data_IF_170525474976
#
_entry.id   IF_170525474976
#
_cell.length_a   1.000
_cell.length_b   1.000
_cell.length_c   1.000
_cell.angle_alpha   90.00
_cell.angle_beta   90.00
_cell.angle_gamma   90.00
#
_symmetry.space_group_name_H-M   'P 1'
#
loop_
_entity.id
_entity.type
_entity.pdbx_description
1 polymer ?
#
# COMPACT_ATOMS: atom_id res chain seq x y z
N UNK A 1 3.31 2.12 -20.71
CA UNK A 1 2.77 2.16 -19.78
C UNK A 1 2.46 3.57 -18.72
N UNK A 2 1.21 3.99 -19.32
CA UNK A 2 0.46 5.19 -18.43
C UNK A 2 0.60 5.17 -17.18
N UNK A 3 1.59 5.82 -16.56
CA UNK A 3 1.91 5.65 -14.82
C UNK A 3 0.50 5.92 -14.35
N UNK A 4 -0.34 5.47 -13.84
CA UNK A 4 -1.37 5.83 -13.00
C UNK A 4 -1.18 6.97 -11.84
N UNK A 5 -0.92 8.28 -11.39
CA UNK A 5 -0.80 8.58 -10.28
C UNK A 5 -1.93 8.42 -9.46
N UNK A 6 -1.07 7.69 -8.35
CA UNK A 6 -2.12 7.61 -7.28
C UNK A 6 -2.32 8.76 -6.42
N UNK A 7 -3.30 9.79 -6.13
CA UNK A 7 -3.21 10.55 -5.46
C UNK A 7 -4.29 10.59 -4.15
N UNK A 8 -3.17 10.58 -3.06
CA UNK A 8 -3.78 10.43 -1.85
C UNK A 8 -3.83 11.76 -0.94
N UNK A 9 -4.84 12.20 -0.40
CA UNK A 9 -5.25 13.39 0.43
C UNK A 9 -4.48 12.99 1.79
N UNK A 10 -4.06 14.18 2.28
CA UNK A 10 -3.48 13.52 3.49
C UNK A 10 -4.14 14.64 4.70
N UNK A 11 -4.22 13.91 5.46
CA UNK A 11 -5.73 14.46 6.49
C UNK A 11 -5.31 15.74 7.13
N UNK A 12 -6.15 17.06 7.95
CA UNK A 12 -6.08 17.85 7.80
C UNK A 12 -5.08 18.12 9.24
N UNK A 13 -4.49 19.26 10.12
CA UNK A 13 -3.61 19.38 10.75
C UNK A 13 -2.45 20.39 10.65
N UNK A 14 -1.67 20.73 11.76
CA UNK A 14 -0.56 21.73 11.31
C UNK A 14 0.72 20.72 10.84
N UNK A 15 1.38 21.38 9.73
CA UNK A 15 2.35 21.06 8.92
C UNK A 15 3.62 20.83 9.55
N UNK A 16 4.39 19.73 10.12
CA UNK A 16 5.71 19.62 10.80
C UNK A 16 6.52 20.61 9.76
N UNK A 17 7.47 21.21 10.86
CA UNK A 17 8.46 21.71 10.48
C UNK A 17 9.45 21.18 9.44
N UNK A 18 9.66 19.86 9.36
CA UNK A 18 10.39 18.77 8.23
C UNK A 18 9.65 18.60 7.60
N UNK A 19 8.62 19.22 6.74
CA UNK A 19 7.46 17.94 5.55
C UNK A 19 6.13 17.39 6.57
N UNK A 20 5.71 17.26 5.86
CA UNK A 20 4.30 16.01 6.19
C UNK A 20 3.37 16.83 7.45
N UNK A 21 2.31 16.13 8.16
CA UNK A 21 1.29 16.95 9.02
C UNK A 21 1.43 15.83 10.34
N UNK A 22 1.24 16.22 11.36
CA UNK A 22 1.50 15.72 12.27
C UNK A 22 0.05 15.16 12.93
N UNK A 23 -0.16 14.34 12.81
CA UNK A 23 -1.91 13.38 13.64
C UNK A 23 -2.16 13.92 14.42
N UNK A 24 -3.73 14.41 14.44
CA UNK A 24 -4.61 15.37 15.82
C UNK A 24 -4.66 14.30 16.23
N UNK A 25 -5.27 12.91 15.45
CA UNK A 25 -6.53 11.78 15.74
C UNK A 25 -5.81 10.56 15.99
N UNK A 26 -6.82 9.44 16.18
CA UNK A 26 -6.27 8.30 16.55
C UNK A 26 -6.63 8.09 15.07
N UNK A 27 -7.66 8.38 14.49
CA UNK A 27 -8.11 7.79 12.69
C UNK A 27 -6.97 8.65 11.54
N UNK A 28 -6.71 9.72 12.20
CA UNK A 28 -5.63 10.21 11.36
C UNK A 28 -4.26 9.56 11.51
N UNK A 29 -3.90 9.08 12.50
CA UNK A 29 -2.53 8.42 12.64
C UNK A 29 -2.99 6.90 11.77
N UNK A 30 -3.50 6.31 11.73
CA UNK A 30 -4.20 5.05 11.24
C UNK A 30 -4.02 5.12 9.88
N UNK A 31 -4.88 6.21 9.16
CA UNK A 31 -4.53 6.56 8.03
C UNK A 31 -3.19 6.30 7.27
N UNK A 32 -2.30 7.75 8.37
CA UNK A 32 -0.86 7.98 7.94
C UNK A 32 0.04 6.85 7.98
N UNK A 33 -0.11 5.80 8.87
CA UNK A 33 0.16 4.61 9.05
C UNK A 33 -0.12 3.11 7.74
N UNK A 34 -1.25 3.38 7.47
CA UNK A 34 -1.88 2.92 6.37
C UNK A 34 -0.89 3.52 4.99
N UNK A 35 -0.68 4.88 4.79
CA UNK A 35 -0.50 5.12 3.45
C UNK A 35 1.17 4.80 3.64
N UNK A 36 1.84 5.11 4.74
CA UNK A 36 3.46 4.57 4.68
C UNK A 36 3.27 3.18 4.52
N UNK A 37 2.37 2.31 4.88
CA UNK A 37 2.73 0.94 4.68
C UNK A 37 2.79 0.72 3.00
N UNK A 38 1.52 1.23 2.63
CA UNK A 38 1.59 1.37 1.06
C UNK A 38 2.58 1.67 0.06
N UNK A 39 2.79 2.75 0.62
CA UNK A 39 4.56 3.27 -0.36
C UNK A 39 5.57 2.34 -0.14
N UNK A 40 5.66 1.37 1.10
CA UNK A 40 7.04 0.63 1.09
C UNK A 40 6.73 -0.19 0.29
N UNK A 41 5.37 -1.07 0.52
CA UNK A 41 4.61 -2.15 -0.05
C UNK A 41 4.88 -1.67 -2.09
N UNK A 42 4.89 -0.87 -2.41
CA UNK A 42 4.76 -0.33 -3.49
C UNK A 42 6.04 -0.77 -4.25
N UNK A 43 7.35 0.23 -3.21
CA UNK A 43 8.52 0.11 -3.31
C UNK A 43 9.11 -1.47 -3.60
N UNK A 44 8.95 -1.95 -2.62
CA UNK A 44 8.98 -3.71 -2.70
C UNK A 44 8.46 -4.14 -4.12
N UNK A 45 7.45 -4.07 -4.65
CA UNK A 45 6.97 -4.21 -5.70
C UNK A 45 7.19 -4.04 -6.86
N UNK A 46 8.18 -2.90 -7.18
CA UNK A 46 9.19 -2.44 -7.96
C UNK A 46 10.21 -3.14 -8.01
N UNK A 47 10.97 -3.24 -6.85
CA UNK A 47 11.90 -3.97 -6.91
C UNK A 47 11.92 -5.59 -7.15
N UNK A 48 10.81 -6.20 -7.01
CA UNK A 48 10.30 -7.49 -6.99
C UNK A 48 10.06 -7.98 -8.81
N UNK A 49 9.48 -7.03 -9.15
CA UNK A 49 9.60 -7.10 -10.24
C UNK A 49 10.19 -6.93 -11.58
N UNK A 50 11.49 -5.94 -10.90
CA UNK A 50 12.67 -5.67 -11.44
C UNK A 50 13.34 -6.87 -11.46
N UNK A 51 13.65 -7.60 -10.58
CA UNK A 51 14.35 -8.78 -9.84
C UNK A 51 14.02 -9.79 -10.62
N UNK A 52 12.71 -10.38 -11.01
CA UNK A 52 12.11 -10.93 -11.42
C UNK A 52 12.02 -10.77 -13.50
N UNK A 53 11.75 -9.71 -13.63
CA UNK A 53 12.49 -9.10 -15.37
C UNK A 53 13.95 -9.58 -15.18
N UNK A 54 14.88 -9.58 -14.62
CA UNK A 54 16.24 -9.92 -14.72
C UNK A 54 16.65 -11.54 -14.39
N UNK A 55 15.41 -12.26 -13.88
CA UNK A 55 15.93 -13.29 -13.75
C UNK A 55 15.03 -14.57 -15.00
N UNK A 56 14.20 -13.50 -15.46
CA UNK A 56 13.59 -14.07 -16.66
C UNK A 56 14.81 -13.87 -17.84
N UNK A 57 15.32 -12.58 -18.16
CA UNK A 57 16.05 -12.49 -19.05
C UNK A 57 17.41 -13.62 -19.16
N UNK A 58 17.92 -14.18 -17.47
CA UNK A 58 19.07 -14.65 -17.40
C UNK A 58 18.58 -16.51 -17.86
N UNK A 59 17.38 -16.38 -17.57
CA UNK A 59 16.61 -17.72 -18.20
C UNK A 59 16.74 -18.35 -19.61
N UNK A 60 16.39 -16.95 -20.24
CA UNK A 60 16.08 -17.14 -21.80
C UNK A 60 17.56 -17.32 -22.56
N UNK A 61 18.61 -16.84 -21.89
CA UNK A 61 20.10 -16.48 -22.16
C UNK A 61 20.81 -17.72 -21.99
N UNK A 62 20.40 -18.40 -20.93
CA UNK A 62 20.61 -19.44 -20.51
C UNK A 62 20.30 -20.63 -21.83
N UNK A 63 19.33 -20.83 -21.64
CA UNK A 63 18.09 -21.58 -22.75
C UNK A 63 18.68 -21.42 -23.97
N UNK A 64 19.55 -19.71 -24.88
CA UNK A 64 19.78 -19.95 -25.98
C UNK A 64 21.15 -20.77 -26.08
N UNK A 65 21.90 -20.58 -24.97
CA UNK A 65 23.28 -20.96 -24.77
C UNK A 65 23.69 -22.02 -24.50
N UNK A 66 22.84 -22.71 -23.96
CA UNK A 66 22.79 -24.75 -23.31
C UNK A 66 22.12 -25.27 -23.85
N UNK A 67 21.01 -24.59 -24.59
CA UNK A 67 19.85 -25.62 -24.68
C UNK A 67 18.57 -25.73 -23.43
N UNK A 68 17.31 -26.23 -23.76
CA UNK A 68 16.15 -25.90 -22.98
C UNK A 68 16.46 -27.07 -22.00
N UNK A 69 17.14 -27.78 -22.03
CA UNK A 69 17.47 -29.02 -20.95
C UNK A 69 18.63 -29.30 -20.44
N UNK A 70 19.68 -28.18 -20.40
CA UNK A 70 20.77 -28.23 -19.19
C UNK A 70 20.81 -27.11 -18.17
N UNK A 71 21.39 -28.21 -17.71
CA UNK A 71 21.29 -27.75 -15.99
C UNK A 71 21.62 -26.46 -15.62
N UNK A 72 22.00 -25.85 -16.22
CA UNK A 72 22.38 -23.84 -16.23
C UNK A 72 21.04 -23.44 -16.53
N UNK A 73 20.07 -24.05 -17.82
CA UNK A 73 19.01 -23.14 -18.10
C UNK A 73 17.91 -24.06 -16.52
N UNK A 74 17.87 -25.14 -16.45
CA UNK A 74 17.09 -25.75 -15.58
C UNK A 74 17.14 -24.49 -13.89
N UNK A 75 18.75 -24.44 -13.45
CA UNK A 75 19.11 -23.24 -12.17
C UNK A 75 18.69 -22.16 -12.84
N UNK A 76 18.53 -21.73 -13.87
CA UNK A 76 17.88 -20.44 -13.98
C UNK A 76 16.54 -20.13 -14.30
N UNK A 77 15.90 -21.39 -14.71
CA UNK A 77 14.66 -21.32 -14.67
C UNK A 77 14.17 -21.26 -12.93
N UNK A 78 14.81 -22.30 -12.02
CA UNK A 78 14.31 -22.21 -10.94
C UNK A 78 14.54 -20.71 -10.18
N UNK A 79 15.46 -19.83 -10.75
CA UNK A 79 15.35 -18.69 -9.92
C UNK A 79 14.44 -17.70 -10.62
N UNK A 80 13.88 -17.84 -11.65
CA UNK A 80 13.03 -17.13 -12.06
C UNK A 80 11.56 -17.53 -11.43
N UNK A 81 11.21 -19.03 -11.34
CA UNK A 81 10.58 -19.41 -10.88
C UNK A 81 10.07 -18.50 -9.13
N UNK A 82 11.17 -18.92 -8.48
CA UNK A 82 11.67 -18.22 -7.16
C UNK A 82 11.24 -16.68 -6.82
N UNK A 83 11.54 -15.85 -8.22
CA UNK A 83 11.17 -14.28 -8.44
C UNK A 83 9.70 -14.09 -8.62
N UNK A 84 9.20 -14.96 -9.63
CA UNK A 84 7.68 -14.92 -9.62
C UNK A 84 7.10 -15.14 -8.77
N UNK A 85 7.32 -16.11 -7.82
CA UNK A 85 6.65 -16.34 -6.35
C UNK A 85 6.73 -15.02 -5.10
N UNK A 86 8.05 -14.33 -4.94
CA UNK A 86 8.28 -13.19 -4.74
C UNK A 86 7.62 -11.83 -5.03
N UNK A 87 7.68 -11.81 -6.39
CA UNK A 87 6.42 -10.75 -7.32
C UNK A 87 4.66 -10.97 -6.72
N UNK A 88 4.85 -12.48 -6.60
CA UNK A 88 3.20 -12.92 -6.49
C UNK A 88 3.05 -12.35 -4.92
N UNK A 89 3.62 -12.49 -3.86
CA UNK A 89 3.71 -11.99 -2.67
C UNK A 89 3.74 -10.74 -2.21
N UNK A 90 4.72 -9.89 -3.02
CA UNK A 90 4.89 -8.35 -2.96
C UNK A 90 3.28 -8.01 -3.53
N UNK A 91 2.68 -8.50 -4.74
CA UNK A 91 1.74 -7.98 -4.97
C UNK A 91 0.25 -8.27 -4.10
N UNK A 92 -0.02 -8.98 -3.84
CA UNK A 92 -0.90 -9.53 -2.59
C UNK A 92 -0.80 -8.60 -1.10
N UNK A 93 0.53 -8.22 -1.41
CA UNK A 93 0.84 -7.12 0.22
C UNK A 93 0.06 -5.92 -0.35
N UNK A 94 0.72 -5.43 -1.70
CA UNK A 94 0.57 -4.12 -1.84
C UNK A 94 -0.61 -3.83 -2.12
N UNK A 95 -1.77 -4.91 -2.72
CA UNK A 95 -3.59 -4.97 -2.60
C UNK A 95 -3.60 -5.31 -1.06
N UNK A 96 -2.90 -5.81 -0.36
CA UNK A 96 -3.64 -5.87 1.18
C UNK A 96 -3.29 -4.42 1.82
N UNK A 97 -2.67 -3.87 1.40
CA UNK A 97 -1.96 -2.50 1.98
C UNK A 97 -3.01 -1.03 1.50
N UNK A 98 -3.33 -1.35 0.07
CA UNK A 98 -4.40 -0.37 -0.64
C UNK A 98 -6.06 -0.29 0.25
N UNK A 99 -5.86 -1.89 0.39
CA UNK A 99 -7.23 -2.26 1.30
C UNK A 99 -7.60 -1.34 2.52
N UNK A 100 -6.21 -1.66 3.30
CA UNK A 100 -6.38 -0.60 4.74
C UNK A 100 -5.95 0.80 4.77
N UNK A 101 -5.71 1.33 3.19
CA UNK A 101 -5.57 2.93 3.32
C UNK A 101 -7.35 2.81 3.11
N UNK A 102 -8.06 2.41 2.59
CA UNK A 102 -9.77 2.55 2.44
C UNK A 102 -10.02 2.26 3.23
N UNK A 103 -10.21 1.25 4.09
CA UNK A 103 -10.54 1.34 5.75
C UNK A 103 -10.27 2.48 6.20
N UNK A 104 -9.51 2.78 6.40
CA UNK A 104 -8.38 3.92 7.61
C UNK A 104 -9.30 5.66 6.89
N UNK A 105 -9.20 5.58 5.53
CA UNK A 105 -9.66 6.93 5.32
C UNK A 105 -11.84 6.67 5.36
N UNK A 106 -11.88 5.73 5.39
CA UNK A 106 -13.65 5.93 5.64
C UNK A 106 -13.56 5.69 7.08
N UNK A 107 -13.00 5.53 8.02
CA UNK A 107 -12.69 5.66 9.44
C UNK A 107 -12.41 7.13 9.74
N UNK A 108 -11.96 8.04 9.02
CA UNK A 108 -11.16 9.15 9.20
C UNK A 108 -12.58 9.81 8.49
N UNK A 109 -13.23 9.76 7.73
CA UNK A 109 -14.29 10.44 6.96
C UNK A 109 -15.75 10.36 8.08
N UNK A 110 -15.34 9.35 8.70
CA UNK A 110 -16.58 9.38 9.29
C UNK A 110 -16.83 9.97 10.69
N UNK A 111 -15.41 10.28 11.33
CA UNK A 111 -14.87 11.22 12.42
C UNK A 111 -14.85 12.25 11.69
N UNK A 112 -14.67 12.95 10.91
CA UNK A 112 -14.85 14.59 10.31
C UNK A 112 -16.01 14.91 10.34
N UNK A 113 -17.55 13.63 9.35
CA UNK A 113 -18.77 14.02 9.12
C UNK A 113 -19.49 13.91 10.61
N UNK A 114 -19.05 13.46 12.07
CA UNK A 114 -19.49 13.58 13.50
C UNK A 114 -19.39 14.50 13.90
N UNK A 115 -17.71 14.89 13.69
CA UNK A 115 -17.25 16.22 14.43
C UNK A 115 -18.45 17.89 13.32
N UNK A 116 -18.30 17.41 12.32
CA UNK A 116 -19.08 18.50 11.23
C UNK A 116 -20.74 18.80 11.87
N UNK A 117 -21.14 17.24 12.29
CA UNK A 117 -22.46 17.03 12.35
C UNK A 117 -23.27 17.75 14.00
N UNK A 118 -21.54 17.89 14.86
CA UNK A 118 -21.88 18.25 16.12
C UNK A 118 -22.16 19.67 16.08
N UNK A 119 -21.11 20.09 15.06
CA UNK A 119 -20.81 22.03 15.27
C UNK A 119 -22.37 22.12 14.65
N UNK A 120 -22.50 21.63 13.51
CA UNK A 120 -24.24 21.95 12.78
C UNK A 120 -25.23 22.13 13.99
N UNK A 121 -25.22 20.97 14.49
CA UNK A 121 -26.14 20.78 15.62
C UNK A 121 -25.88 21.66 17.62
N UNK A 122 -26.67 22.30 17.85
CA UNK A 122 -26.18 22.29 19.57
C UNK A 122 -26.98 21.67 20.05
N UNK A 123 -26.48 20.95 20.52
CA UNK A 123 -27.29 19.77 21.72
C UNK A 123 -27.16 18.23 21.53
N UNK A 124 -26.89 17.73 19.88
CA UNK A 124 -27.36 16.40 19.56
C UNK A 124 -26.24 15.22 20.66
N UNK A 125 -25.40 15.89 21.53
CA UNK A 125 -24.80 15.19 22.70
C UNK A 125 -25.28 14.60 23.81
N UNK A 126 -26.58 15.19 24.06
CA UNK A 126 -27.28 15.29 25.44
C UNK A 126 -28.80 13.96 25.31
N UNK A 127 -28.69 13.59 24.10
CA UNK A 127 -29.72 12.74 23.70
C UNK A 127 -28.91 11.17 24.02
N UNK A 128 -28.12 10.55 23.80
CA UNK A 128 -27.29 9.52 23.93
C UNK A 128 -27.04 9.37 25.06
N UNK A 129 -26.77 9.60 26.25
CA UNK A 129 -27.17 9.21 27.54
C UNK A 129 -28.23 8.87 28.05
N UNK A 130 -29.62 9.13 27.52
CA UNK A 130 -30.77 8.78 28.18
C UNK A 130 -31.19 7.56 27.93
N UNK A 131 -31.14 6.69 28.16
CA UNK A 131 -31.86 5.15 28.06
C UNK A 131 -31.28 4.20 29.56
N UNK A 132 -31.62 4.73 31.00
CA UNK A 132 -32.24 3.65 31.72
C UNK A 132 -33.24 3.38 32.00
#
# INVERSE_FOLDING_TARGET
MSGRVDVYILPGGAMAPWGGRRPATACEEQYARALSAHAVNRSRMVDATQAEAEARKACVAAIAEHGPCSVEADAARRRWDAAHARTLDAAARLEAATLRIQRAMDAWASEVAAREYARAVPGADMDAGGAT
#
